data_IF_467148722421
#
_entry.id   IF_467148722421
#
_cell.length_a   1.000
_cell.length_b   1.000
_cell.length_c   1.000
_cell.angle_alpha   90.00
_cell.angle_beta   90.00
_cell.angle_gamma   90.00
#
_symmetry.space_group_name_H-M   'P 1'
#
loop_
_entity.id
_entity.type
_entity.pdbx_description
1 polymer ?
#
# COMPACT_ATOMS: atom_id res chain seq x y z
N UNK A 1 44.02 -0.75 34.76
CA UNK A 1 44.17 -0.40 33.22
C UNK A 1 43.66 -0.81 32.48
N UNK A 2 42.26 -0.08 31.88
CA UNK A 2 41.35 -0.64 31.20
C UNK A 2 42.43 -0.78 29.34
N UNK A 3 41.90 -1.81 29.19
CA UNK A 3 42.22 -1.85 27.82
C UNK A 3 42.67 -1.66 26.06
N UNK A 4 43.38 -1.22 25.75
CA UNK A 4 43.31 -0.27 24.37
C UNK A 4 42.19 -0.68 23.51
N UNK A 5 41.66 0.25 22.70
CA UNK A 5 40.87 0.40 21.68
C UNK A 5 41.62 -0.40 20.60
N UNK A 6 41.20 -1.26 19.85
CA UNK A 6 41.77 -1.60 18.24
C UNK A 6 41.41 -0.62 17.09
N UNK A 7 42.74 -1.13 16.31
CA UNK A 7 43.10 -0.09 15.25
C UNK A 7 41.80 -0.05 14.42
N UNK A 8 41.75 1.27 13.49
CA UNK A 8 40.83 1.79 12.72
C UNK A 8 41.03 1.08 11.24
N UNK A 9 40.19 0.68 10.85
CA UNK A 9 39.62 0.26 9.74
C UNK A 9 39.99 1.30 8.49
N UNK A 10 40.86 1.76 7.77
CA UNK A 10 41.08 3.05 6.87
C UNK A 10 40.36 1.85 5.79
N UNK A 11 39.50 2.87 5.36
CA UNK A 11 38.59 2.91 4.21
C UNK A 11 39.24 3.04 2.84
N UNK A 12 39.60 1.99 2.14
CA UNK A 12 39.90 2.10 0.45
C UNK A 12 39.56 3.66 -0.18
N UNK A 13 40.55 4.14 -0.89
CA UNK A 13 40.69 4.96 -1.67
C UNK A 13 39.48 5.60 -2.91
N UNK A 14 38.76 6.08 -2.93
CA UNK A 14 37.90 6.16 -3.97
C UNK A 14 38.66 6.35 -5.33
N UNK A 15 38.29 5.91 -6.59
CA UNK A 15 39.25 6.43 -7.67
C UNK A 15 38.72 7.47 -8.22
N UNK A 16 39.69 8.03 -8.90
CA UNK A 16 39.07 9.71 -10.07
C UNK A 16 37.78 9.21 -11.23
N UNK A 17 37.06 10.35 -10.90
CA UNK A 17 36.12 10.24 -11.84
C UNK A 17 36.40 10.31 -13.08
N UNK A 18 36.44 9.77 -14.23
CA UNK A 18 36.48 9.77 -15.81
C UNK A 18 36.09 11.41 -16.17
N UNK A 19 36.99 11.69 -17.03
CA UNK A 19 36.83 13.07 -17.75
C UNK A 19 35.98 13.66 -18.49
N UNK A 20 34.55 14.52 -18.17
CA UNK A 20 33.74 15.07 -19.07
C UNK A 20 34.26 15.40 -20.09
N UNK A 21 33.49 14.61 -21.01
CA UNK A 21 33.67 15.59 -22.49
C UNK A 21 33.29 17.15 -22.28
N UNK A 22 34.06 18.13 -23.12
CA UNK A 22 34.43 19.29 -23.39
C UNK A 22 32.90 19.94 -24.08
N UNK A 23 32.23 20.84 -23.27
CA UNK A 23 31.10 21.57 -23.92
C UNK A 23 32.08 21.80 -25.27
N UNK A 24 31.61 22.23 -26.69
CA UNK A 24 31.54 22.47 -28.25
C UNK A 24 30.74 23.55 -27.59
N UNK A 25 31.41 24.97 -27.86
CA UNK A 25 29.71 26.06 -27.99
C UNK A 25 30.10 26.62 -29.26
N UNK A 26 29.03 26.32 -29.77
CA UNK A 26 29.11 27.12 -31.59
C UNK A 26 29.28 28.50 -31.15
N UNK A 27 30.31 28.92 -31.86
CA UNK A 27 30.84 30.27 -32.57
C UNK A 27 29.22 31.55 -32.67
N UNK A 28 29.22 32.71 -32.04
CA UNK A 28 28.47 33.36 -32.34
C UNK A 28 28.26 33.71 -34.38
N UNK A 29 27.09 33.89 -34.78
CA UNK A 29 26.91 34.29 -36.11
C UNK A 29 26.77 35.68 -36.01
N UNK A 30 27.78 36.43 -36.98
CA UNK A 30 27.75 37.55 -37.10
C UNK A 30 26.39 38.50 -37.59
N UNK A 31 25.93 39.50 -37.09
CA UNK A 31 24.50 39.77 -37.62
C UNK A 31 24.77 40.86 -39.37
N UNK A 32 23.84 40.15 -39.71
CA UNK A 32 23.58 40.66 -41.24
C UNK A 32 23.29 42.33 -41.25
N UNK A 33 23.55 43.05 -41.99
CA UNK A 33 23.31 44.27 -42.19
C UNK A 33 21.82 44.66 -42.46
N UNK A 34 20.75 43.89 -42.82
CA UNK A 34 19.39 44.24 -43.24
C UNK A 34 18.30 44.14 -41.75
N UNK A 35 18.27 43.36 -40.79
CA UNK A 35 17.20 43.24 -39.97
C UNK A 35 16.10 42.90 -39.91
N UNK A 36 16.43 41.87 -41.09
CA UNK A 36 14.83 40.72 -41.59
C UNK A 36 15.40 39.65 -41.59
N UNK A 37 14.48 38.72 -40.51
CA UNK A 37 14.94 37.51 -39.76
C UNK A 37 13.84 36.92 -41.09
N UNK A 38 14.20 36.17 -42.09
CA UNK A 38 13.58 35.51 -43.15
C UNK A 38 13.55 34.07 -42.33
N UNK A 39 11.79 33.93 -42.17
CA UNK A 39 11.53 32.54 -41.52
C UNK A 39 11.11 31.85 -42.53
N UNK A 40 11.60 30.28 -42.53
CA UNK A 40 11.29 29.38 -43.73
C UNK A 40 9.65 29.50 -43.74
N UNK A 41 8.79 29.45 -44.69
CA UNK A 41 7.88 28.90 -45.12
C UNK A 41 7.35 27.71 -44.17
N UNK A 42 6.83 27.66 -43.17
CA UNK A 42 6.29 26.60 -42.62
C UNK A 42 5.29 25.67 -43.62
N UNK A 43 5.79 24.47 -44.12
CA UNK A 43 5.40 23.46 -44.12
C UNK A 43 4.22 23.09 -43.18
N UNK A 44 3.52 22.38 -44.32
CA UNK A 44 2.01 21.75 -43.18
C UNK A 44 2.43 21.09 -42.14
N UNK A 45 2.24 21.71 -40.73
CA UNK A 45 2.32 21.38 -39.51
C UNK A 45 1.34 20.12 -39.27
N UNK A 46 2.38 18.75 -39.60
CA UNK A 46 1.18 17.43 -38.85
C UNK A 46 1.24 17.34 -37.88
N UNK A 47 -0.45 17.72 -37.00
CA UNK A 47 -0.60 17.73 -35.56
C UNK A 47 0.79 16.18 -35.24
N UNK A 48 1.12 15.90 -34.20
CA UNK A 48 1.67 14.87 -33.44
C UNK A 48 0.85 13.61 -33.17
N UNK A 49 0.87 12.64 -33.91
CA UNK A 49 0.20 12.02 -33.72
C UNK A 49 -0.20 11.65 -31.94
N UNK A 50 -1.53 11.60 -31.64
CA UNK A 50 -1.52 11.52 -30.27
C UNK A 50 -0.87 10.14 -29.53
N UNK A 51 -0.35 9.99 -28.77
CA UNK A 51 0.39 9.08 -28.29
C UNK A 51 -0.32 7.82 -28.53
N UNK A 52 -0.31 7.08 -28.45
CA UNK A 52 -0.85 5.37 -28.18
C UNK A 52 -1.79 5.57 -26.72
N UNK A 53 -2.94 5.60 -27.02
CA UNK A 53 -3.50 5.30 -25.62
C UNK A 53 -3.26 4.37 -24.59
N UNK A 54 -2.28 4.67 -23.68
CA UNK A 54 -1.82 3.31 -22.75
C UNK A 54 -2.73 2.82 -21.85
N UNK A 55 -3.06 1.69 -22.47
CA UNK A 55 -4.18 0.50 -22.04
C UNK A 55 -4.11 0.70 -20.67
N UNK A 56 -5.00 0.72 -20.16
CA UNK A 56 -4.67 1.06 -18.58
C UNK A 56 -4.40 -0.05 -17.84
N UNK A 57 -3.40 -0.03 -16.90
CA UNK A 57 -2.46 -0.90 -16.37
C UNK A 57 -3.39 -2.21 -15.67
N UNK A 58 -3.22 -3.25 -16.46
CA UNK A 58 -4.17 -4.63 -15.83
C UNK A 58 -3.42 -5.00 -14.12
N UNK A 59 -4.61 -4.92 -13.01
CA UNK A 59 -4.90 -4.75 -12.11
C UNK A 59 -3.57 -6.16 -11.55
N UNK A 60 -3.88 -7.51 -12.03
CA UNK A 60 -3.80 -8.93 -12.03
C UNK A 60 -2.68 -9.19 -12.65
N UNK A 61 -1.69 -8.32 -13.67
CA UNK A 61 -0.47 -8.29 -14.12
C UNK A 61 0.19 -7.32 -13.61
N UNK A 62 0.21 -6.47 -12.67
CA UNK A 62 0.57 -5.07 -12.44
C UNK A 62 1.32 -5.33 -10.76
N UNK A 63 2.26 -4.66 -10.06
CA UNK A 63 3.15 -4.78 -8.88
C UNK A 63 2.06 -3.64 -8.13
N UNK A 64 1.33 -4.52 -7.31
CA UNK A 64 0.78 -3.92 -6.16
C UNK A 64 0.39 -3.40 -5.05
N UNK A 65 0.50 -2.47 -4.17
CA UNK A 65 0.58 -2.96 -2.62
C UNK A 65 -1.22 -2.31 -2.09
N UNK A 66 -1.76 -3.23 -2.05
CA UNK A 66 -3.24 -3.38 -1.33
C UNK A 66 -3.41 -3.43 -0.04
N UNK A 67 -4.12 -2.44 1.13
CA UNK A 67 -4.42 -2.43 1.98
C UNK A 67 -6.10 -3.36 2.33
N UNK A 68 -6.78 -4.23 2.85
CA UNK A 68 -8.21 -4.64 3.03
C UNK A 68 -7.95 -3.97 4.43
N UNK A 69 -9.18 -3.21 4.67
CA UNK A 69 -9.75 -2.71 6.14
C UNK A 69 -11.04 -3.33 6.31
N UNK A 70 -11.65 -3.73 7.67
CA UNK A 70 -12.09 -4.13 7.89
C UNK A 70 -12.35 -4.64 9.12
N UNK A 71 -13.62 -4.98 9.81
CA UNK A 71 -13.98 -5.06 10.91
C UNK A 71 -13.44 -6.70 11.33
N UNK A 72 -13.38 -7.27 12.69
CA UNK A 72 -12.90 -8.52 12.90
C UNK A 72 -14.48 -9.48 11.93
N UNK A 73 -14.11 -10.71 12.26
CA UNK A 73 -15.06 -11.14 11.29
C UNK A 73 -15.55 -10.55 9.92
N UNK A 74 -14.66 -9.89 9.29
CA UNK A 74 -15.23 -9.36 7.99
C UNK A 74 -14.53 -9.72 6.69
N UNK A 75 -14.12 -11.04 7.09
CA UNK A 75 -13.01 -12.27 6.24
C UNK A 75 -11.84 -11.27 5.69
N UNK A 76 -11.40 -10.40 5.81
CA UNK A 76 -10.17 -9.82 5.19
C UNK A 76 -8.66 -10.92 5.28
N UNK A 77 -8.31 -11.51 5.99
CA UNK A 77 -7.15 -12.65 6.28
C UNK A 77 -7.43 -13.29 4.79
N UNK A 78 -8.77 -14.09 5.21
CA UNK A 78 -9.15 -15.25 4.13
C UNK A 78 -9.23 -14.51 2.50
N UNK A 79 -9.87 -13.68 2.44
CA UNK A 79 -9.78 -13.01 1.31
C UNK A 79 -8.54 -12.42 0.58
N UNK A 80 -7.65 -11.87 1.48
CA UNK A 80 -6.18 -11.60 1.05
C UNK A 80 -5.26 -12.75 1.12
N UNK A 81 -5.48 -13.67 1.60
CA UNK A 81 -4.75 -15.11 1.40
C UNK A 81 -5.05 -15.54 0.17
N UNK A 82 -5.77 -16.01 -0.39
CA UNK A 82 -6.63 -16.51 -1.38
C UNK A 82 -6.63 -15.43 -2.61
N UNK A 83 -6.49 -14.32 -2.79
CA UNK A 83 -5.93 -13.35 -3.28
C UNK A 83 -4.63 -13.69 -3.91
N UNK A 84 -4.09 -13.38 -2.81
CA UNK A 84 -2.63 -13.40 -2.99
C UNK A 84 -2.05 -14.74 -3.94
N UNK A 85 -3.01 -16.12 -3.15
CA UNK A 85 -2.61 -17.47 -3.85
C UNK A 85 -2.66 -17.39 -5.47
N UNK A 86 -3.58 -16.82 -5.89
CA UNK A 86 -3.99 -17.06 -7.15
C UNK A 86 -4.11 -15.92 -8.08
N UNK A 87 -2.69 -14.82 -7.71
CA UNK A 87 -2.48 -13.80 -8.69
C UNK A 87 -1.31 -14.68 -9.77
N UNK A 88 -1.35 -14.35 -10.53
CA UNK A 88 -0.14 -14.73 -11.69
C UNK A 88 1.20 -14.03 -12.01
N UNK A 89 0.90 -13.15 -10.57
CA UNK A 89 2.71 -12.47 -10.46
C UNK A 89 3.00 -12.51 -8.94
N UNK A 90 4.09 -12.53 -8.28
CA UNK A 90 4.50 -12.89 -7.20
C UNK A 90 3.46 -12.31 -6.47
N UNK A 91 3.21 -12.63 -5.62
CA UNK A 91 2.58 -11.58 -4.39
C UNK A 91 2.47 -12.12 -2.74
N UNK A 92 2.51 -11.34 -2.14
CA UNK A 92 3.13 -11.59 -0.57
C UNK A 92 1.92 -11.26 0.35
N UNK A 93 1.35 -12.03 1.12
CA UNK A 93 -0.09 -11.75 1.96
C UNK A 93 0.49 -11.02 3.28
N UNK A 94 0.53 -10.35 3.72
CA UNK A 94 1.03 -9.44 4.64
C UNK A 94 -0.22 -9.33 6.28
N UNK A 95 -0.19 -10.15 7.25
CA UNK A 95 -1.12 -9.70 8.10
C UNK A 95 -0.99 -9.12 9.08
N UNK A 96 -1.46 -8.44 9.75
CA UNK A 96 -1.15 -7.28 10.34
C UNK A 96 -1.40 -8.15 12.23
N UNK A 97 -1.91 -8.81 12.39
CA UNK A 97 -2.18 -9.73 13.60
C UNK A 97 -1.24 -10.75 13.36
N UNK A 98 -0.97 -11.50 12.14
CA UNK A 98 -0.04 -12.77 12.59
C UNK A 98 1.46 -12.00 12.84
N UNK A 99 1.91 -10.90 12.10
CA UNK A 99 3.12 -10.02 12.42
C UNK A 99 3.24 -9.34 14.33
N UNK A 100 1.58 -8.81 14.73
CA UNK A 100 1.73 -8.68 16.43
C UNK A 100 1.81 -10.06 16.95
N UNK A 101 1.41 -11.17 16.80
CA UNK A 101 2.04 -12.09 17.24
C UNK A 101 2.94 -12.83 17.24
N UNK A 102 4.06 -12.12 16.77
CA UNK A 102 5.36 -12.51 16.69
C UNK A 102 6.30 -12.14 17.60
N UNK A 103 5.62 -11.43 18.99
CA UNK A 103 5.68 -10.79 19.80
C UNK A 103 5.46 -11.91 21.28
N UNK A 104 5.94 -13.27 21.19
CA UNK A 104 5.34 -14.13 22.10
C UNK A 104 5.49 -13.93 23.74
N UNK A 105 6.04 -12.86 24.35
CA UNK A 105 6.51 -12.35 25.45
C UNK A 105 5.74 -10.71 25.67
N UNK A 106 4.92 -10.76 26.71
CA UNK A 106 4.47 -9.49 26.77
C UNK A 106 3.61 -9.37 25.73
N UNK A 107 2.80 -9.73 25.06
CA UNK A 107 1.80 -9.92 24.64
C UNK A 107 0.40 -9.46 25.15
N UNK A 108 -0.24 -7.96 24.49
CA UNK A 108 -1.25 -7.22 25.35
C UNK A 108 -3.01 -8.59 24.72
N UNK A 109 -2.94 -8.50 26.35
CA UNK A 109 -4.32 -9.46 25.86
C UNK A 109 -5.54 -8.93 24.95
N UNK A 110 -6.42 -9.04 24.27
CA UNK A 110 -6.99 -8.79 23.39
C UNK A 110 -8.68 -8.62 24.37
N UNK A 111 -9.05 -9.72 25.15
CA UNK A 111 -9.94 -9.31 26.10
C UNK A 111 -9.43 -8.41 27.20
N UNK A 112 -8.80 -7.94 27.66
CA UNK A 112 -8.41 -7.17 28.62
C UNK A 112 -8.95 -5.72 28.13
N UNK A 113 -9.32 -5.36 27.09
CA UNK A 113 -9.61 -4.17 26.11
C UNK A 113 -8.36 -3.20 25.62
N UNK A 114 -8.45 -2.41 24.96
CA UNK A 114 -7.77 -1.77 25.11
C UNK A 114 -6.86 -0.74 25.57
N UNK A 115 -5.40 -0.75 25.50
CA UNK A 115 -4.54 -0.41 26.39
C UNK A 115 -3.30 0.26 25.53
N UNK A 116 -2.34 0.75 26.38
CA UNK A 116 -1.02 1.58 25.99
C UNK A 116 -0.10 0.28 25.43
N UNK A 117 -0.16 -0.85 26.08
CA UNK A 117 0.46 -2.19 25.59
C UNK A 117 0.00 -2.21 24.12
N UNK A 118 -1.75 -2.10 24.38
CA UNK A 118 -1.92 -3.22 22.82
C UNK A 118 -1.40 -1.63 21.52
N UNK A 119 -1.54 -0.40 22.03
CA UNK A 119 -1.20 0.45 21.18
C UNK A 119 -0.07 0.07 20.46
N UNK A 120 1.08 0.20 21.59
CA UNK A 120 2.51 0.13 21.45
C UNK A 120 2.63 -1.37 20.74
N UNK A 121 1.70 -2.82 20.79
CA UNK A 121 2.12 -3.55 19.86
C UNK A 121 1.69 -3.14 18.50
N UNK A 122 0.47 -2.51 18.25
CA UNK A 122 -0.39 -2.33 17.11
C UNK A 122 0.79 -1.59 15.90
N UNK A 123 1.00 -0.34 16.80
CA UNK A 123 2.46 0.22 16.05
C UNK A 123 3.65 -0.23 15.66
N UNK A 124 4.03 -0.48 16.71
CA UNK A 124 5.13 -1.69 16.33
C UNK A 124 5.05 -2.69 15.24
N UNK A 125 3.95 -3.70 14.61
CA UNK A 125 3.26 -4.68 14.00
C UNK A 125 3.42 -3.92 12.58
N UNK A 126 2.39 -2.78 12.58
CA UNK A 126 2.36 -1.80 11.47
C UNK A 126 3.32 -1.29 10.51
N UNK A 127 4.60 -0.70 11.20
CA UNK A 127 5.68 -0.22 11.03
C UNK A 127 6.43 -1.93 10.17
N UNK A 128 6.35 -2.73 11.23
CA UNK A 128 6.80 -4.14 10.56
C UNK A 128 6.66 -4.67 8.99
N UNK A 129 5.29 -4.67 9.28
CA UNK A 129 4.79 -5.33 7.88
C UNK A 129 4.71 -3.47 6.65
N UNK A 130 4.91 -2.54 7.08
CA UNK A 130 5.41 -1.60 6.32
C UNK A 130 7.03 -1.94 5.59
N UNK A 131 7.71 -2.01 6.74
CA UNK A 131 9.03 -2.40 6.17
C UNK A 131 9.29 -3.99 5.36
N UNK A 132 8.56 -4.79 5.58
CA UNK A 132 8.11 -5.95 4.40
C UNK A 132 7.56 -5.45 3.47
N UNK A 133 6.20 -4.96 3.54
CA UNK A 133 5.87 -4.34 2.00
C UNK A 133 6.70 -3.50 1.48
N UNK A 134 7.39 -2.80 1.76
CA UNK A 134 8.11 -2.15 0.66
C UNK A 134 9.75 -3.20 0.34
N UNK A 135 9.80 -3.86 0.99
CA UNK A 135 11.13 -4.69 0.71
C UNK A 135 10.48 -5.68 -0.79
N UNK A 136 9.47 -6.15 -0.23
CA UNK A 136 8.71 -7.09 -1.55
C UNK A 136 8.66 -6.15 -2.73
N UNK A 137 8.09 -4.60 -2.51
CA UNK A 137 7.66 -4.08 -3.87
C UNK A 137 8.83 -3.90 -4.27
N UNK A 138 10.13 -3.12 -3.43
CA UNK A 138 10.74 -3.01 -4.14
C UNK A 138 12.01 -4.58 -5.28
N UNK A 139 11.43 -5.56 -5.05
CA UNK A 139 11.91 -6.59 -5.50
C UNK A 139 10.69 -7.08 -6.62
N UNK A 140 9.77 -6.24 -6.72
CA UNK A 140 8.50 -6.38 -8.07
C UNK A 140 7.74 -7.12 -7.37
N UNK A 141 7.42 -8.05 -5.96
CA UNK A 141 6.88 -8.37 -5.73
C UNK A 141 5.80 -7.74 -5.22
N UNK A 142 4.01 -7.90 -5.11
CA UNK A 142 3.04 -7.37 -4.81
C UNK A 142 2.76 -7.83 -3.74
N UNK A 143 2.36 -6.91 -3.14
CA UNK A 143 1.82 -6.72 -1.67
C UNK A 143 0.18 -6.86 -1.21
N UNK A 144 0.02 -7.72 -0.16
CA UNK A 144 -1.76 -7.48 0.42
C UNK A 144 -1.30 -7.78 1.59
N UNK A 145 -2.17 -6.62 2.40
CA UNK A 145 -2.22 -6.65 3.75
C UNK A 145 -3.15 -5.98 4.05
N UNK A 146 -3.94 -6.72 5.77
CA UNK A 146 -5.02 -6.83 6.56
C UNK A 146 -4.74 -5.87 7.50
N UNK A 147 -5.79 -5.12 7.81
CA UNK A 147 -5.76 -4.21 9.28
C UNK A 147 -7.28 -4.10 9.06
N UNK A 148 -7.34 -3.46 10.58
CA UNK A 148 -9.11 -3.12 11.35
C UNK A 148 -8.58 -1.36 11.61
N UNK A 149 -8.48 -0.79 9.98
CA UNK A 149 -8.04 0.71 9.95
C UNK A 149 -9.62 1.76 10.49
N UNK A 150 -9.61 2.45 11.45
CA UNK A 150 -10.78 3.06 11.98
C UNK A 150 -10.48 4.46 11.27
N UNK A 151 -11.67 4.74 10.52
CA UNK A 151 -12.07 6.38 9.65
C UNK A 151 -12.00 7.35 10.98
N UNK A 152 -12.09 6.85 12.34
CA UNK A 152 -12.06 8.89 13.14
C UNK A 152 -10.53 8.62 13.24
N UNK A 153 -9.76 7.99 12.93
CA UNK A 153 -8.45 8.43 13.21
C UNK A 153 -7.74 8.13 12.03
N UNK A 154 -7.49 9.25 11.06
CA UNK A 154 -7.14 9.09 10.04
C UNK A 154 -5.95 9.12 9.67
N UNK A 155 -4.80 9.83 10.96
CA UNK A 155 -3.49 10.37 10.71
C UNK A 155 -2.62 9.00 11.05
N UNK A 156 -3.25 8.25 11.95
CA UNK A 156 -2.60 7.26 12.69
C UNK A 156 -2.64 5.78 11.68
N UNK A 157 -4.55 5.95 11.40
CA UNK A 157 -4.48 4.61 10.29
C UNK A 157 -4.14 4.75 8.89
N UNK A 158 -5.03 5.01 8.07
CA UNK A 158 -4.73 5.01 6.64
C UNK A 158 -3.83 5.79 6.35
N UNK A 159 -3.51 6.68 6.70
CA UNK A 159 -1.80 8.08 6.78
C UNK A 159 -0.73 7.28 7.37
N UNK A 160 -1.05 6.70 8.66
CA UNK A 160 -0.09 6.06 8.95
C UNK A 160 0.92 4.82 7.63
N UNK A 161 -0.04 3.95 6.93
CA UNK A 161 -0.41 2.34 6.72
C UNK A 161 0.17 3.23 5.29
N UNK A 162 -0.15 4.91 4.88
CA UNK A 162 0.36 5.09 3.29
C UNK A 162 1.92 5.74 3.58
N UNK A 163 1.92 6.55 4.88
CA UNK A 163 3.67 6.42 5.23
C UNK A 163 4.52 5.84 5.49
N UNK A 164 3.70 4.36 5.63
CA UNK A 164 4.78 3.33 5.79
C UNK A 164 5.05 1.93 4.74
N UNK A 165 4.01 2.01 3.90
CA UNK A 165 3.92 1.45 2.35
C UNK A 165 4.47 2.28 1.77
N UNK A 166 4.16 2.90 1.28
CA UNK A 166 4.18 4.39 0.08
C UNK A 166 2.88 4.78 -0.25
N UNK A 167 3.31 5.88 -1.30
CA UNK A 167 2.00 6.68 -2.05
C UNK A 167 0.94 5.55 -3.14
N UNK A 168 1.42 5.05 -3.54
CA UNK A 168 1.02 4.07 -4.50
C UNK A 168 0.32 2.88 -3.63
N UNK A 169 0.06 3.12 -2.74
CA UNK A 169 -1.09 1.76 -1.17
C UNK A 169 -2.38 2.11 -1.78
N UNK A 170 -3.00 0.92 -2.21
CA UNK A 170 -4.51 0.95 -2.45
C UNK A 170 -5.40 -0.13 -1.34
N UNK A 171 -5.91 1.34 -0.48
CA UNK A 171 -6.87 1.06 0.48
C UNK A 171 -8.48 0.36 0.12
N UNK A 172 -9.14 -0.69 0.57
CA UNK A 172 -10.14 -1.39 0.00
C UNK A 172 -10.74 -1.59 1.59
N UNK A 173 -12.23 -1.30 1.54
CA UNK A 173 -12.88 -1.96 2.81
C UNK A 173 -13.66 -2.77 2.53
N UNK A 174 -13.74 -4.37 3.02
CA UNK A 174 -14.41 -5.02 3.57
C UNK A 174 -15.53 -4.88 4.44
N UNK A 175 -16.91 -4.61 4.19
CA UNK A 175 -17.61 -3.97 5.07
C UNK A 175 -19.14 -5.31 4.98
N UNK A 176 -19.20 -6.15 5.51
CA UNK A 176 -19.89 -7.03 5.76
C UNK A 176 -21.15 -6.48 6.73
N UNK A 177 -22.06 -7.06 6.63
CA UNK A 177 -23.56 -7.05 7.67
C UNK A 177 -23.17 -7.04 8.78
N UNK A 178 -23.44 -6.96 9.62
CA UNK A 178 -23.22 -6.86 11.25
C UNK A 178 -23.71 -8.39 11.67
N UNK A 179 -24.82 -8.67 11.64
CA UNK A 179 -24.69 -10.51 11.58
C UNK A 179 -23.94 -11.20 11.13
N UNK A 180 -23.50 -11.18 9.55
CA UNK A 180 -22.21 -12.00 9.06
C UNK A 180 -21.51 -11.83 10.34
N UNK A 181 -20.58 -10.25 10.20
CA UNK A 181 -19.65 -10.47 10.89
C UNK A 181 -19.57 -11.20 12.63
N UNK A 182 -21.16 -10.99 13.04
CA UNK A 182 -21.06 -11.65 14.22
C UNK A 182 -20.94 -13.16 14.50
N UNK A 183 -21.57 -13.80 13.10
CA UNK A 183 -21.20 -15.30 12.79
C UNK A 183 -20.30 -16.01 12.62
N UNK A 184 -19.15 -15.11 11.98
CA UNK A 184 -18.15 -15.16 11.59
C UNK A 184 -17.49 -15.10 12.82
N UNK A 185 -17.66 -14.02 13.70
CA UNK A 185 -16.53 -14.18 15.17
C UNK A 185 -16.68 -14.90 16.18
N UNK A 186 -17.85 -15.61 16.00
CA UNK A 186 -18.15 -16.53 16.72
C UNK A 186 -17.38 -18.15 16.23
N UNK A 187 -16.98 -18.44 15.10
CA UNK A 187 -16.32 -19.28 14.79
C UNK A 187 -15.04 -19.18 15.21
N UNK A 188 -14.36 -17.87 15.41
CA UNK A 188 -12.77 -17.81 15.93
C UNK A 188 -12.87 -18.44 17.28
N UNK A 189 -11.30 -18.47 17.22
CA UNK A 189 -11.03 -19.33 18.87
C UNK A 189 -9.67 -18.20 19.06
N UNK A 190 -9.20 -18.77 20.42
CA UNK A 190 -8.44 -17.85 21.22
C UNK A 190 -8.29 -15.99 21.08
N UNK A 191 -7.25 -16.03 20.72
CA UNK A 191 -6.73 -14.85 21.02
C UNK A 191 -7.85 -13.58 20.02
N UNK A 192 -8.28 -14.01 18.56
CA UNK A 192 -8.67 -13.35 17.53
C UNK A 192 -10.06 -13.68 18.12
N UNK A 193 -11.13 -14.32 18.83
CA UNK A 193 -12.24 -13.85 19.31
C UNK A 193 -12.56 -12.51 20.13
N UNK A 194 -13.09 -11.91 19.86
CA UNK A 194 -14.02 -10.84 20.45
C UNK A 194 -15.52 -10.99 20.94
N UNK A 195 -15.47 -10.62 22.10
CA UNK A 195 -16.75 -10.61 22.50
C UNK A 195 -17.99 -9.73 21.77
N UNK A 196 -18.76 -10.23 21.35
CA UNK A 196 -20.05 -9.69 20.33
C UNK A 196 -20.18 -7.95 20.67
N UNK A 197 -20.12 -7.35 21.72
CA UNK A 197 -20.65 -6.18 21.92
C UNK A 197 -19.50 -5.41 21.54
N UNK A 198 -18.06 -5.79 21.63
CA UNK A 198 -16.77 -5.36 20.57
C UNK A 198 -16.66 -5.64 19.02
N UNK A 199 -17.16 -6.69 18.89
CA UNK A 199 -17.32 -6.97 17.39
C UNK A 199 -18.20 -5.78 17.00
N UNK A 200 -19.57 -5.76 17.60
CA UNK A 200 -20.61 -4.74 17.22
C UNK A 200 -20.32 -3.10 16.74
N UNK A 201 -19.26 -2.55 18.18
CA UNK A 201 -18.63 -1.59 18.54
C UNK A 201 -17.87 -1.04 17.67
N UNK A 202 -16.83 -1.96 17.05
CA UNK A 202 -15.76 -2.14 16.22
C UNK A 202 -16.68 -1.73 14.89
N UNK A 203 -17.89 -3.03 14.45
CA UNK A 203 -18.14 -2.58 13.08
C UNK A 203 -19.19 -1.32 13.08
N UNK A 204 -19.99 -0.83 14.24
CA UNK A 204 -20.39 0.41 13.80
C UNK A 204 -19.47 1.56 13.55
N UNK A 205 -18.12 1.67 14.52
CA UNK A 205 -17.18 2.78 13.98
C UNK A 205 -16.49 3.02 12.37
N UNK A 206 -16.49 1.35 11.43
CA UNK A 206 -16.37 0.83 10.34
C UNK A 206 -16.98 1.72 9.54
N UNK A 207 -18.53 1.86 9.75
CA UNK A 207 -19.71 2.81 9.00
C UNK A 207 -19.29 3.72 8.45
N UNK A 208 -18.65 4.57 8.87
CA UNK A 208 -17.76 5.72 8.85
C UNK A 208 -16.93 5.88 7.71
N UNK A 209 -16.41 4.66 6.87
CA UNK A 209 -15.71 4.25 5.68
C UNK A 209 -17.05 4.92 4.68
N UNK A 210 -18.74 4.53 5.19
CA UNK A 210 -19.22 5.04 3.93
C UNK A 210 -19.20 6.06 3.07
N UNK A 211 -18.53 7.38 3.63
CA UNK A 211 -18.43 8.58 3.31
C UNK A 211 -17.22 8.56 2.48
N UNK A 212 -15.97 8.44 2.56
CA UNK A 212 -14.65 8.29 2.51
C UNK A 212 -14.77 8.83 1.01
N UNK A 213 -15.00 8.25 0.43
CA UNK A 213 -14.78 7.93 -0.74
C UNK A 213 -13.60 6.66 -1.68
N UNK A 214 -13.51 5.84 -0.27
CA UNK A 214 -12.80 4.72 -0.35
C UNK A 214 -14.08 4.01 -1.26
N UNK A 215 -13.26 2.89 -2.01
CA UNK A 215 -14.15 1.34 -2.73
C UNK A 215 -14.41 0.40 -1.22
N UNK A 216 -15.89 0.24 -0.90
CA UNK A 216 -16.44 -0.78 -0.56
C UNK A 216 -16.89 -1.89 -0.88
N UNK A 217 -16.58 -3.27 -0.21
CA UNK A 217 -17.16 -4.26 -0.93
C UNK A 217 -17.61 -4.73 0.50
N UNK A 218 -19.45 -4.98 0.51
CA UNK A 218 -19.83 -5.68 1.02
C UNK A 218 -19.98 -7.70 0.94
N UNK A 219 -19.58 -8.02 1.31
CA UNK A 219 -19.28 -9.69 1.13
C UNK A 219 -20.08 -10.22 1.83
N UNK A 220 -21.13 -9.84 2.10
CA UNK A 220 -22.63 -10.78 3.23
C UNK A 220 -22.51 -11.85 2.62
N UNK A 221 -22.75 -11.68 1.16
CA UNK A 221 -23.60 -12.63 0.41
C UNK A 221 -22.53 -13.61 -0.49
N UNK A 222 -21.12 -13.33 -0.32
CA UNK A 222 -20.19 -13.40 -1.18
C UNK A 222 -19.06 -14.49 -0.30
N UNK A 223 -18.99 -15.76 -1.14
CA UNK A 223 -17.93 -16.60 -0.61
C UNK A 223 -16.32 -15.84 -0.68
N UNK A 224 -15.22 -16.53 -0.88
CA UNK A 224 -14.12 -15.92 -0.90
C UNK A 224 -13.31 -15.84 -2.53
N UNK A 225 -13.75 -16.76 -3.02
CA UNK A 225 -13.33 -16.19 -4.40
C UNK A 225 -14.14 -15.38 -5.66
N UNK A 226 -15.03 -15.27 -4.95
CA UNK A 226 -16.01 -13.69 -5.79
C UNK A 226 -15.64 -12.62 -4.76
N UNK A 227 -15.60 -12.66 -3.87
CA UNK A 227 -15.19 -11.37 -3.09
C UNK A 227 -13.45 -11.29 -3.64
N UNK A 228 -12.70 -12.42 -3.62
CA UNK A 228 -11.43 -11.87 -4.26
C UNK A 228 -11.45 -11.25 -5.81
N UNK A 229 -12.28 -11.75 -6.89
CA UNK A 229 -12.38 -11.16 -7.82
C UNK A 229 -13.27 -10.14 -8.26
N UNK A 230 -13.93 -9.55 -7.17
CA UNK A 230 -14.75 -8.20 -7.04
C UNK A 230 -13.62 -7.38 -6.61
N UNK A 231 -12.50 -7.80 -5.76
CA UNK A 231 -11.55 -6.70 -5.01
C UNK A 231 -10.77 -6.34 -6.62
N UNK A 232 -10.33 -7.68 -7.47
CA UNK A 232 -9.61 -7.46 -9.14
C UNK A 232 -10.31 -6.28 -9.76
N UNK A 233 -11.98 -6.30 -9.75
CA UNK A 233 -12.39 -5.04 -10.66
C UNK A 233 -12.50 -3.92 -10.01
N UNK A 234 -12.22 -4.05 -8.74
CA UNK A 234 -12.00 -2.32 -7.42
C UNK A 234 -11.15 -1.65 -8.03
N UNK A 235 -9.87 -2.32 -8.11
CA UNK A 235 -8.74 -2.50 -7.97
C UNK A 235 -8.14 -2.02 -9.26
N UNK A 236 -9.09 -2.20 -10.43
CA UNK A 236 -8.86 -1.53 -11.66
C UNK A 236 -9.15 -0.27 -11.69
N UNK A 237 -10.44 -0.09 -11.25
CA UNK A 237 -11.24 0.98 -11.30
C UNK A 237 -9.89 2.19 -10.27
N UNK A 238 -9.54 1.75 -9.28
CA UNK A 238 -8.72 2.66 -8.34
C UNK A 238 -7.46 3.01 -9.05
N UNK A 239 -6.76 2.34 -9.84
CA UNK A 239 -5.80 2.35 -10.77
C UNK A 239 -5.99 3.14 -11.75
N UNK A 240 -7.01 3.09 -12.86
CA UNK A 240 -7.62 4.00 -13.75
C UNK A 240 -7.65 5.27 -12.74
N UNK A 241 -8.70 5.45 -12.03
CA UNK A 241 -8.88 6.58 -10.86
C UNK A 241 -8.78 6.99 -10.15
N UNK A 242 -7.49 7.10 -9.32
CA UNK A 242 -7.19 6.65 -8.34
C UNK A 242 -7.68 8.11 -7.05
N UNK A 243 -7.95 7.26 -6.36
CA UNK A 243 -9.22 8.20 -4.68
C UNK A 243 -8.27 9.27 -4.58
N UNK A 244 -8.85 10.32 -4.49
CA UNK A 244 -8.17 11.23 -3.75
C UNK A 244 -8.74 10.96 -2.11
N UNK A 245 -7.86 10.52 -1.41
CA UNK A 245 -7.75 10.19 -0.32
C UNK A 245 -6.77 10.63 0.66
#
# INVERSE_FOLDING_TARGET
>A
MPPAPPPGHQAPPIPPAPPQPAAVHPAPAAPDATGHLRLPAAGPVTAPSAPPARSAPDPTTTTLAVLLIGPAGAGKTSVAKHWAEHRPVPTAHISLDDVREWVRSGFADPQAGWNDDSETQYRLARRTCGFAARNFLANGISCILDDAVFPDRPVIGLGGWKRHVGPGLLPVVLLPGLDVVLERNAERTGNRRLADEEVARIHGRMAGWYGSGLPIIDNSQLDIPTTARLLDEVLARAIASPPSW
#
